data_IF_058541976500
#
_entry.id   IF_058541976500
#
_cell.length_a   1.000
_cell.length_b   1.000
_cell.length_c   1.000
_cell.angle_alpha   90.00
_cell.angle_beta   90.00
_cell.angle_gamma   90.00
#
_symmetry.space_group_name_H-M   'P 1'
#
loop_
_entity.id
_entity.type
_entity.pdbx_description
1 polymer ?
#
# COMPACT_ATOMS: atom_id res chain seq x y z
N UNK A 1 52.02 -6.56 -24.93
CA UNK A 1 52.37 -5.02 -24.73
C UNK A 1 51.95 -4.21 -25.08
N UNK A 2 51.43 -3.26 -23.60
CA UNK A 2 51.59 -1.75 -23.11
C UNK A 2 50.57 -1.05 -22.02
N UNK A 3 51.37 -0.98 -21.06
CA UNK A 3 50.65 -0.23 -19.53
C UNK A 3 50.56 0.92 -20.11
N UNK A 4 49.39 1.88 -20.13
CA UNK A 4 49.52 3.49 -20.03
C UNK A 4 48.50 3.74 -18.61
N UNK A 5 49.53 4.32 -17.71
CA UNK A 5 49.43 4.90 -16.47
C UNK A 5 48.23 6.48 -16.77
N UNK A 6 47.85 6.74 -15.66
CA UNK A 6 47.26 8.20 -15.68
C UNK A 6 46.39 8.63 -14.48
N UNK A 7 47.38 9.01 -13.88
CA UNK A 7 46.80 9.57 -12.06
C UNK A 7 46.26 11.04 -12.33
N UNK A 8 45.07 11.50 -11.88
CA UNK A 8 44.82 12.66 -11.95
C UNK A 8 44.04 13.56 -10.76
N UNK A 9 44.34 13.43 -9.43
CA UNK A 9 44.07 13.83 -8.14
C UNK A 9 43.90 15.59 -8.55
N UNK A 10 42.65 16.06 -8.87
CA UNK A 10 42.62 17.73 -8.32
C UNK A 10 41.51 18.14 -6.85
N UNK A 11 42.61 17.98 -5.92
CA UNK A 11 41.84 18.65 -4.67
C UNK A 11 41.54 20.25 -5.15
N UNK A 12 40.28 20.63 -5.16
CA UNK A 12 40.10 22.29 -5.24
C UNK A 12 39.50 22.92 -3.80
N UNK A 13 39.99 23.64 -3.20
CA UNK A 13 39.88 24.19 -1.90
C UNK A 13 38.40 25.06 -1.88
N UNK A 14 38.21 25.17 -0.20
CA UNK A 14 37.31 26.03 -0.16
C UNK A 14 37.36 27.51 -0.34
N UNK A 15 35.75 28.05 -0.87
CA UNK A 15 35.79 29.66 0.11
C UNK A 15 34.92 29.10 1.22
N UNK A 16 34.80 29.76 2.00
CA UNK A 16 33.55 30.00 3.37
C UNK A 16 33.19 31.45 3.28
N UNK A 17 31.41 31.96 3.00
CA UNK A 17 30.99 33.24 3.80
C UNK A 17 30.32 32.95 4.67
N UNK A 18 30.80 32.86 6.23
CA UNK A 18 29.88 33.25 6.82
C UNK A 18 29.20 34.86 7.23
N UNK A 19 27.87 34.95 7.26
CA UNK A 19 27.53 36.23 7.33
C UNK A 19 27.25 36.33 8.60
N UNK A 20 28.68 37.03 9.19
CA UNK A 20 28.38 37.69 10.59
C UNK A 20 27.49 39.20 10.54
N UNK A 21 26.30 38.97 11.41
CA UNK A 21 25.11 40.38 11.70
C UNK A 21 24.82 40.49 12.71
N UNK A 22 25.77 41.67 13.39
CA UNK A 22 26.44 42.18 14.54
C UNK A 22 25.23 43.16 15.52
N UNK A 23 25.68 42.39 16.55
CA UNK A 23 24.95 43.34 18.46
C UNK A 23 24.99 44.38 17.87
N UNK A 24 23.91 45.01 18.31
CA UNK A 24 23.93 46.39 18.58
C UNK A 24 23.21 46.62 19.70
N UNK A 25 23.99 46.37 20.77
CA UNK A 25 23.67 47.40 22.31
C UNK A 25 22.94 48.74 22.37
N UNK A 26 22.55 49.13 22.72
CA UNK A 26 21.88 50.47 23.03
C UNK A 26 20.60 49.94 24.29
N UNK A 27 21.73 50.34 25.50
CA UNK A 27 20.91 50.42 26.64
C UNK A 27 20.28 52.11 26.77
N UNK A 28 18.86 52.02 27.17
CA UNK A 28 18.17 53.13 28.21
C UNK A 28 17.78 53.17 29.06
N UNK A 29 18.10 52.87 30.32
CA UNK A 29 17.21 52.64 31.56
C UNK A 29 16.33 53.53 31.81
N UNK A 30 14.74 53.42 31.67
CA UNK A 30 14.25 54.40 32.86
C UNK A 30 13.02 52.99 33.10
N UNK A 31 13.70 53.58 34.30
CA UNK A 31 12.60 52.09 35.64
C UNK A 31 11.17 52.58 35.57
N UNK A 32 10.03 51.37 35.67
CA UNK A 32 9.70 51.79 36.26
C UNK A 32 8.38 50.03 36.39
N UNK A 33 8.72 49.58 38.07
CA UNK A 33 8.18 48.42 38.12
C UNK A 33 6.88 48.40 38.04
N UNK A 34 7.07 46.80 36.91
CA UNK A 34 5.73 45.66 36.98
C UNK A 34 5.77 44.51 37.60
N UNK A 35 6.14 43.98 38.84
CA UNK A 35 6.15 42.42 38.68
C UNK A 35 5.38 41.44 37.52
N UNK A 36 5.79 41.43 36.71
CA UNK A 36 5.01 40.38 35.67
C UNK A 36 5.51 38.65 36.39
N UNK A 37 4.54 37.76 36.71
CA UNK A 37 4.94 36.55 37.03
C UNK A 37 4.94 36.12 35.71
N UNK A 38 5.70 35.74 35.32
CA UNK A 38 6.37 34.46 34.14
C UNK A 38 5.29 33.27 34.75
N UNK A 39 4.36 33.07 34.31
CA UNK A 39 4.15 32.08 33.86
C UNK A 39 4.60 30.75 33.46
N UNK A 40 5.71 29.75 33.69
CA UNK A 40 5.89 29.05 32.39
C UNK A 40 4.19 28.05 31.29
N UNK A 41 4.49 28.83 30.15
CA UNK A 41 3.74 28.50 29.12
C UNK A 41 3.97 27.21 29.16
N UNK A 42 3.47 25.94 29.87
CA UNK A 42 3.42 24.69 29.60
C UNK A 42 2.67 24.69 28.09
N UNK A 43 3.31 24.28 27.21
CA UNK A 43 2.92 23.64 25.49
C UNK A 43 2.29 23.01 25.95
N UNK A 44 1.32 22.21 26.08
CA UNK A 44 0.25 21.58 25.82
C UNK A 44 0.07 20.86 24.66
N UNK A 45 0.68 20.29 24.08
CA UNK A 45 0.71 19.37 23.21
C UNK A 45 -0.42 18.86 23.24
N UNK A 46 -1.50 18.74 23.44
CA UNK A 46 -3.10 18.27 22.96
C UNK A 46 -2.56 17.29 21.69
N UNK A 47 -2.39 16.17 21.60
CA UNK A 47 -2.44 14.74 21.32
C UNK A 47 -3.96 14.80 21.83
N UNK A 48 -5.24 15.65 20.54
CA UNK A 48 -6.30 15.08 20.21
C UNK A 48 -6.15 14.29 19.28
N UNK A 49 -6.62 12.69 19.95
CA UNK A 49 -7.15 12.10 18.67
C UNK A 49 -8.11 11.97 17.74
N UNK A 50 -8.08 13.43 16.89
CA UNK A 50 -9.34 13.59 16.08
C UNK A 50 -9.35 12.53 14.94
N UNK A 51 -10.21 11.23 15.09
CA UNK A 51 -10.03 9.96 14.30
C UNK A 51 -11.39 9.74 14.97
N UNK A 52 -12.42 8.77 13.88
CA UNK A 52 -13.10 7.49 14.38
C UNK A 52 -12.77 6.36 14.12
N UNK A 53 -13.29 5.29 14.63
CA UNK A 53 -12.67 3.62 14.59
C UNK A 53 -13.20 3.71 12.89
N UNK A 54 -12.58 2.52 12.55
CA UNK A 54 -13.22 1.99 11.39
C UNK A 54 -14.26 0.54 11.63
N UNK A 55 -15.52 0.66 11.13
CA UNK A 55 -16.16 -0.77 11.35
C UNK A 55 -15.86 -1.93 10.80
N UNK A 56 -14.54 -2.38 11.11
CA UNK A 56 -14.09 -3.42 10.39
C UNK A 56 -14.87 -5.25 10.95
N UNK A 57 -15.38 -5.83 9.82
CA UNK A 57 -16.31 -7.03 10.07
C UNK A 57 -15.87 -8.54 9.47
N UNK A 58 -16.07 -9.28 9.59
CA UNK A 58 -15.65 -10.26 9.50
C UNK A 58 -15.67 -11.06 7.64
N UNK A 59 -14.93 -11.17 7.22
CA UNK A 59 -15.32 -11.18 6.01
C UNK A 59 -14.61 -12.73 4.99
N UNK A 60 -15.19 -13.31 4.36
CA UNK A 60 -15.05 -14.91 3.81
C UNK A 60 -14.54 -14.50 2.37
N UNK A 61 -13.46 -13.81 2.19
CA UNK A 61 -12.73 -14.20 1.23
C UNK A 61 -11.64 -14.92 0.45
N UNK A 62 -11.15 -15.97 2.22
CA UNK A 62 -10.28 -17.06 2.16
C UNK A 62 -10.76 -18.15 1.83
N UNK A 63 -10.40 -18.96 0.97
CA UNK A 63 -10.68 -20.25 0.10
C UNK A 63 -9.38 -21.13 0.52
N UNK A 64 -9.90 -23.03 0.20
CA UNK A 64 -9.02 -24.16 0.14
C UNK A 64 -9.07 -23.73 -0.87
N UNK A 65 -7.41 -24.14 -1.88
CA UNK A 65 -6.59 -24.42 -2.75
C UNK A 65 -7.51 -25.82 -3.32
N UNK A 66 -7.72 -25.92 -4.41
CA UNK A 66 -8.27 -26.64 -5.22
C UNK A 66 -6.84 -27.73 -5.79
N UNK A 67 -6.84 -29.14 -5.66
CA UNK A 67 -5.90 -29.80 -6.28
C UNK A 67 -6.65 -30.53 -7.21
N UNK A 68 -5.04 -30.15 -8.28
CA UNK A 68 -5.37 -30.86 -9.76
C UNK A 68 -3.47 -31.68 -9.97
N UNK A 69 -3.44 -32.01 -11.21
CA UNK A 69 -2.41 -32.53 -11.64
C UNK A 69 -1.92 -31.58 -13.38
N UNK A 70 -0.40 -32.15 -13.58
CA UNK A 70 -0.53 -30.90 -14.29
C UNK A 70 -0.99 -31.66 -16.08
N UNK A 71 -0.98 -32.81 -15.79
CA UNK A 71 -1.95 -33.65 -17.26
C UNK A 71 -3.11 -33.26 -17.26
N UNK A 72 -4.25 -32.48 -16.03
CA UNK A 72 -5.47 -31.39 -16.39
C UNK A 72 -5.03 -30.03 -16.54
N UNK A 73 -3.90 -29.49 -17.11
CA UNK A 73 -3.99 -28.75 -17.26
C UNK A 73 -3.71 -28.49 -19.07
N UNK A 74 -4.45 -27.63 -19.49
CA UNK A 74 -4.26 -27.55 -20.77
C UNK A 74 -2.05 -26.81 -21.13
N UNK A 75 -2.94 -26.39 -22.60
CA UNK A 75 -1.13 -26.43 -23.04
C UNK A 75 -0.37 -25.31 -22.00
N UNK A 76 0.81 -25.42 -21.38
CA UNK A 76 1.33 -24.57 -20.78
C UNK A 76 2.47 -23.41 -21.49
N UNK A 77 1.72 -22.15 -21.25
CA UNK A 77 2.68 -21.05 -21.85
C UNK A 77 3.82 -20.25 -21.51
N UNK A 78 3.90 -20.80 -19.97
CA UNK A 78 4.55 -20.01 -19.37
C UNK A 78 4.60 -20.63 -17.93
N UNK A 79 5.74 -20.74 -17.26
CA UNK A 79 6.47 -21.04 -16.10
C UNK A 79 6.98 -20.53 -15.74
N UNK A 80 7.09 -20.04 -14.05
CA UNK A 80 8.10 -19.25 -13.36
C UNK A 80 8.23 -19.66 -12.30
N UNK A 81 9.21 -19.47 -11.83
CA UNK A 81 9.92 -20.39 -10.37
C UNK A 81 9.81 -19.12 -9.23
N UNK A 82 9.36 -19.59 -8.42
CA UNK A 82 8.93 -18.15 -7.52
C UNK A 82 9.64 -19.19 -5.94
N UNK A 83 10.66 -18.94 -5.46
CA UNK A 83 11.58 -19.86 -4.19
C UNK A 83 11.11 -21.07 -4.80
N UNK A 84 10.87 -22.39 -3.95
CA UNK A 84 11.12 -23.36 -4.22
C UNK A 84 9.22 -23.50 -4.57
N UNK A 85 8.40 -22.81 -5.27
CA UNK A 85 7.33 -23.28 -6.24
C UNK A 85 7.30 -22.96 -7.44
N UNK A 86 6.44 -23.73 -8.59
CA UNK A 86 6.45 -23.28 -9.92
C UNK A 86 5.04 -22.65 -10.08
N UNK A 87 5.20 -21.61 -10.59
CA UNK A 87 3.76 -21.37 -11.16
C UNK A 87 3.48 -21.35 -12.61
N UNK A 88 2.72 -22.15 -13.21
CA UNK A 88 2.35 -21.98 -14.51
C UNK A 88 1.26 -21.00 -15.07
N UNK A 89 1.53 -20.68 -16.18
CA UNK A 89 0.29 -19.98 -16.67
C UNK A 89 -0.51 -21.04 -17.99
N UNK A 90 -1.53 -21.30 -18.07
CA UNK A 90 -1.80 -22.13 -19.32
C UNK A 90 -2.97 -21.91 -19.70
N UNK A 91 -3.52 -22.51 -20.97
CA UNK A 91 -4.66 -22.62 -21.78
C UNK A 91 -5.49 -23.59 -21.23
N UNK A 92 -7.05 -23.09 -21.03
CA UNK A 92 -8.04 -24.30 -21.17
C UNK A 92 -9.06 -24.36 -22.15
N UNK A 93 -9.02 -23.13 -22.38
CA UNK A 93 -10.47 -22.24 -23.84
C UNK A 93 -9.72 -21.55 -24.39
N UNK A 94 -10.13 -21.11 -25.38
CA UNK A 94 -9.38 -20.26 -26.95
C UNK A 94 -8.74 -19.24 -26.74
N UNK A 95 -9.42 -18.32 -25.71
CA UNK A 95 -8.90 -17.07 -25.11
C UNK A 95 -8.47 -16.79 -23.38
N UNK A 96 -8.50 -17.97 -22.78
CA UNK A 96 -8.43 -17.98 -21.41
C UNK A 96 -7.29 -17.96 -20.60
N UNK A 97 -6.52 -17.27 -20.42
CA UNK A 97 -5.36 -17.74 -19.16
C UNK A 97 -5.53 -18.08 -17.69
N UNK A 98 -5.10 -19.37 -17.56
CA UNK A 98 -5.55 -19.53 -16.21
C UNK A 98 -3.57 -19.78 -14.99
N UNK A 99 -3.76 -19.59 -14.05
CA UNK A 99 -3.07 -20.26 -13.37
C UNK A 99 -3.05 -21.24 -12.51
N UNK A 100 -1.80 -22.12 -12.16
CA UNK A 100 -1.77 -23.09 -11.58
C UNK A 100 -0.64 -22.89 -10.65
N UNK A 101 -0.37 -23.63 -9.32
CA UNK A 101 1.15 -23.55 -8.49
C UNK A 101 0.94 -24.74 -8.43
N UNK A 102 2.41 -25.17 -8.60
CA UNK A 102 3.07 -26.14 -7.97
C UNK A 102 3.86 -26.21 -6.64
N UNK A 103 3.95 -27.04 -5.84
CA UNK A 103 4.90 -26.83 -4.50
C UNK A 103 5.01 -28.54 -3.97
N UNK A 104 6.59 -28.71 -4.63
CA UNK A 104 6.72 -30.20 -4.49
C UNK A 104 6.07 -31.01 -5.09
N UNK A 105 5.59 -32.06 -4.95
CA UNK A 105 4.65 -32.96 -5.91
C UNK A 105 3.13 -32.80 -6.37
N UNK A 106 2.71 -31.37 -5.21
CA UNK A 106 0.97 -31.14 -5.08
C UNK A 106 1.08 -30.18 -6.25
N UNK A 107 -0.01 -29.88 -7.00
CA UNK A 107 -0.44 -28.64 -8.25
C UNK A 107 -1.72 -28.48 -7.53
N UNK A 108 -2.02 -27.01 -7.48
CA UNK A 108 -3.28 -26.42 -7.23
C UNK A 108 -3.47 -25.37 -8.50
N UNK A 109 -4.90 -25.55 -8.64
CA UNK A 109 -5.25 -24.87 -9.46
C UNK A 109 -5.97 -23.48 -8.82
N UNK A 110 -5.61 -22.32 -9.60
CA UNK A 110 -5.51 -20.79 -9.01
C UNK A 110 -6.96 -20.73 -9.86
N UNK A 111 -7.40 -20.66 -11.37
CA UNK A 111 -8.18 -20.48 -11.96
C UNK A 111 -7.91 -19.13 -12.91
N UNK A 112 -8.78 -18.70 -13.88
CA UNK A 112 -8.57 -17.79 -14.51
C UNK A 112 -7.70 -16.00 -13.83
N UNK A 113 -6.76 -15.69 -14.39
CA UNK A 113 -5.89 -14.72 -14.07
C UNK A 113 -6.09 -13.77 -15.31
N UNK A 114 -6.19 -14.13 -16.68
CA UNK A 114 -6.02 -13.30 -17.75
C UNK A 114 -7.15 -13.49 -18.77
N UNK A 115 -6.44 -13.13 -20.18
CA UNK A 115 -7.24 -13.37 -21.42
C UNK A 115 -6.42 -13.10 -22.53
N UNK A 116 -6.25 -14.07 -23.42
CA UNK A 116 -5.13 -13.41 -24.70
C UNK A 116 -3.98 -14.18 -23.83
N UNK A 117 -3.02 -14.57 -24.82
CA UNK A 117 -1.36 -15.37 -24.80
C UNK A 117 -0.52 -13.57 -25.46
N UNK A 118 -1.64 -12.79 -26.12
CA UNK A 118 -0.65 -11.55 -26.21
C UNK A 118 -0.52 -10.45 -25.05
N UNK A 119 -1.28 -10.94 -24.04
CA UNK A 119 -1.40 -9.97 -22.92
C UNK A 119 -0.68 -10.27 -21.77
N UNK A 120 -0.20 -11.97 -21.78
CA UNK A 120 0.81 -12.79 -20.78
C UNK A 120 1.22 -11.92 -19.88
N UNK A 121 2.27 -11.30 -20.42
CA UNK A 121 3.05 -10.00 -20.10
C UNK A 121 2.96 -8.86 -19.21
N UNK A 122 1.54 -8.81 -19.01
CA UNK A 122 0.33 -8.21 -18.08
C UNK A 122 0.55 -8.88 -17.22
N UNK A 123 -0.09 -10.28 -16.56
CA UNK A 123 0.67 -10.68 -15.51
C UNK A 123 1.57 -10.48 -14.62
N UNK A 124 1.63 -10.20 -13.53
CA UNK A 124 2.59 -10.40 -12.50
C UNK A 124 2.47 -11.60 -11.14
N UNK A 125 3.52 -12.28 -11.07
CA UNK A 125 4.08 -12.56 -10.09
C UNK A 125 5.37 -12.64 -9.20
N UNK A 126 4.47 -12.42 -7.81
CA UNK A 126 5.83 -11.97 -7.05
C UNK A 126 5.21 -12.44 -5.33
N UNK A 127 6.31 -12.63 -4.31
CA UNK A 127 6.12 -12.82 -3.35
C UNK A 127 6.05 -11.68 -2.86
N UNK A 128 4.64 -11.60 -1.71
CA UNK A 128 4.90 -10.04 -0.65
C UNK A 128 4.23 -10.61 0.66
N UNK A 129 4.95 -9.72 1.70
CA UNK A 129 4.32 -10.16 2.98
C UNK A 129 2.87 -9.03 3.74
N UNK A 130 2.23 -10.11 3.48
CA UNK A 130 0.65 -9.37 4.27
C UNK A 130 0.29 -10.37 5.16
N UNK A 131 -0.52 -9.58 6.22
CA UNK A 131 -1.42 -9.96 7.41
C UNK A 131 -0.16 -11.01 8.30
N UNK A 132 1.05 -10.78 7.92
CA UNK A 132 2.25 -11.30 8.84
C UNK A 132 2.82 -12.66 8.49
N UNK A 133 2.91 -12.98 7.29
CA UNK A 133 3.09 -14.11 6.50
C UNK A 133 3.15 -13.66 5.41
N UNK A 134 3.88 -14.46 4.53
CA UNK A 134 4.16 -14.76 3.29
C UNK A 134 3.23 -15.12 2.60
N UNK A 135 2.93 -14.68 1.21
CA UNK A 135 1.76 -14.59 0.18
C UNK A 135 2.74 -14.67 -1.46
N UNK A 136 2.28 -15.76 -2.03
CA UNK A 136 2.70 -15.95 -3.42
C UNK A 136 1.52 -14.94 -4.16
N UNK A 137 1.77 -13.42 -4.63
CA UNK A 137 0.43 -12.56 -5.24
C UNK A 137 0.80 -12.37 -6.71
N UNK A 138 -0.60 -13.00 -7.65
CA UNK A 138 -0.46 -13.13 -8.65
C UNK A 138 -1.60 -11.87 -9.20
N UNK A 139 -1.27 -11.14 -9.88
CA UNK A 139 -2.27 -10.03 -10.63
C UNK A 139 -1.87 -10.20 -11.71
N UNK A 140 -3.25 -9.87 -12.21
CA UNK A 140 -3.98 -10.26 -13.81
C UNK A 140 -5.13 -9.30 -14.21
N UNK A 141 -6.06 -10.20 -14.67
CA UNK A 141 -7.41 -8.74 -15.59
C UNK A 141 -8.42 -10.10 -15.68
N UNK A 142 -9.69 -9.61 -15.43
CA UNK A 142 -11.02 -10.27 -16.49
C UNK A 142 -11.62 -9.27 -17.62
N UNK A 143 -10.76 -7.96 -18.18
CA UNK A 143 -11.44 -6.79 -18.90
C UNK A 143 -10.80 -5.92 -18.84
N UNK A 144 -10.50 -4.69 -19.25
CA UNK A 144 -10.28 -3.55 -19.57
C UNK A 144 -10.11 -2.80 -18.02
N UNK A 145 -10.96 -2.80 -17.64
CA UNK A 145 -11.39 -2.12 -15.75
C UNK A 145 -11.66 -3.35 -14.79
N UNK A 146 -11.24 -4.50 -15.15
CA UNK A 146 -11.32 -5.94 -14.17
C UNK A 146 -10.37 -6.44 -13.56
N UNK A 147 -9.48 -5.94 -12.89
CA UNK A 147 -8.09 -6.26 -12.02
C UNK A 147 -8.39 -7.40 -11.45
N UNK A 148 -7.64 -8.20 -11.01
CA UNK A 148 -8.00 -9.54 -10.72
C UNK A 148 -6.46 -9.91 -9.93
N UNK A 149 -6.49 -9.80 -8.52
CA UNK A 149 -5.42 -10.19 -7.51
C UNK A 149 -5.94 -11.35 -6.97
N UNK A 150 -4.57 -12.31 -6.90
CA UNK A 150 -5.06 -14.10 -6.30
C UNK A 150 -3.53 -13.55 -5.08
N UNK A 151 -3.91 -13.53 -3.67
CA UNK A 151 -3.11 -14.47 -2.98
C UNK A 151 -2.88 -15.85 -2.20
N UNK A 152 -1.57 -16.37 -2.48
CA UNK A 152 -1.87 -18.25 -1.99
C UNK A 152 -0.95 -18.73 -1.43
N UNK A 153 -0.93 -19.04 -0.25
CA UNK A 153 -0.53 -19.85 0.84
C UNK A 153 -0.28 -20.47 1.06
N UNK A 154 0.95 -21.78 0.30
CA UNK A 154 0.94 -22.68 0.18
C UNK A 154 1.20 -23.43 1.86
N UNK A 155 1.92 -22.74 2.75
CA UNK A 155 2.42 -23.48 4.15
C UNK A 155 1.41 -23.63 4.65
N UNK A 156 0.22 -23.24 4.85
CA UNK A 156 -0.91 -23.12 5.68
C UNK A 156 -1.77 -24.72 5.54
N UNK A 157 -2.80 -25.42 6.39
CA UNK A 157 -3.26 -26.42 6.34
C UNK A 157 -4.85 -26.19 6.53
N UNK A 158 -5.65 -25.92 5.72
CA UNK A 158 -5.59 -26.08 4.05
C UNK A 158 -4.73 -25.25 3.75
N UNK A 159 -4.13 -25.34 2.26
CA UNK A 159 -3.18 -24.40 1.59
C UNK A 159 -3.94 -23.21 1.51
N UNK A 160 -4.31 -21.99 1.73
CA UNK A 160 -4.97 -21.01 1.21
C UNK A 160 -4.76 -19.78 0.00
N UNK A 161 -5.98 -19.74 -0.42
CA UNK A 161 -6.42 -18.72 -1.37
C UNK A 161 -7.38 -17.44 -1.07
N UNK A 162 -6.46 -16.12 -1.57
CA UNK A 162 -7.76 -15.27 -1.27
C UNK A 162 -7.74 -14.70 -3.02
N UNK A 163 -8.83 -14.48 -3.29
CA UNK A 163 -9.30 -13.41 -4.77
C UNK A 163 -9.73 -12.17 -4.60
N UNK A 164 -9.37 -11.78 -5.60
CA UNK A 164 -10.30 -10.38 -5.51
C UNK A 164 -10.19 -9.41 -6.85
N UNK A 165 -11.24 -9.21 -6.92
CA UNK A 165 -11.17 -8.03 -8.11
C UNK A 165 -11.20 -6.56 -8.00
N UNK A 166 -9.88 -6.55 -7.13
CA UNK A 166 -9.06 -5.06 -7.12
C UNK A 166 -7.91 -5.02 -7.43
N UNK A 167 -7.45 -3.74 -7.72
CA UNK A 167 -5.97 -3.50 -7.66
C UNK A 167 -5.40 -3.62 -5.93
N UNK A 168 -4.70 -4.21 -5.82
CA UNK A 168 -4.41 -3.79 -4.07
C UNK A 168 -2.90 -3.51 -3.97
N UNK A 169 -2.78 -3.53 -2.83
CA UNK A 169 -1.50 -2.80 -2.56
C UNK A 169 -1.09 -3.23 -0.98
N UNK A 170 0.13 -3.82 -0.67
CA UNK A 170 0.16 -4.47 0.53
C UNK A 170 0.81 -3.36 1.13
N UNK A 171 0.45 -2.75 2.42
CA UNK A 171 0.77 -1.55 3.35
C UNK A 171 0.80 -1.65 4.87
N UNK A 172 1.50 -1.49 5.70
CA UNK A 172 1.42 -1.46 7.27
C UNK A 172 0.77 0.34 7.28
N UNK A 173 -0.37 0.31 7.05
CA UNK A 173 -0.98 1.77 7.26
C UNK A 173 -1.32 2.23 8.62
N UNK A 174 -1.03 0.72 9.65
CA UNK A 174 -1.36 1.39 11.20
C UNK A 174 0.24 1.70 12.07
N UNK A 175 1.33 0.76 11.74
CA UNK A 175 2.37 1.28 11.91
C UNK A 175 2.74 0.03 12.61
N UNK A 176 2.12 -1.20 13.24
CA UNK A 176 2.38 -2.06 13.74
C UNK A 176 3.37 -3.41 13.31
N UNK A 177 3.78 -3.45 12.11
CA UNK A 177 4.95 -3.52 11.73
C UNK A 177 4.68 -4.84 10.13
N UNK A 178 3.23 -5.14 10.35
CA UNK A 178 2.14 -6.06 9.69
C UNK A 178 1.64 -5.17 8.57
N UNK A 179 1.77 -5.71 7.42
CA UNK A 179 1.18 -5.02 6.04
C UNK A 179 -0.54 -5.55 5.77
N UNK A 180 -1.62 -5.02 6.16
CA UNK A 180 -2.63 -4.85 5.85
C UNK A 180 -2.62 -5.09 3.70
N UNK A 181 -3.65 -5.61 3.29
CA UNK A 181 -4.22 -5.20 1.90
C UNK A 181 -5.16 -4.19 1.40
N UNK A 182 -5.08 -2.82 0.94
CA UNK A 182 -5.57 -2.27 0.67
C UNK A 182 -6.15 -2.36 -1.01
N UNK A 183 -7.61 -2.51 -0.71
CA UNK A 183 -8.06 -3.12 -2.58
C UNK A 183 -8.58 -1.82 -2.95
N UNK A 184 -8.81 -1.34 -4.09
CA UNK A 184 -9.06 -0.88 -4.71
C UNK A 184 -9.77 -0.42 -6.46
N UNK A 185 -11.04 -0.67 -6.58
CA UNK A 185 -11.90 -0.92 -7.62
C UNK A 185 -12.65 0.19 -8.26
N UNK A 186 -12.72 0.15 -10.07
CA UNK A 186 -13.81 1.85 -10.53
C UNK A 186 -12.91 2.63 -10.49
N UNK A 187 -13.96 3.70 -11.74
CA UNK A 187 -13.22 4.55 -12.09
C UNK A 187 -13.74 5.94 -10.86
N UNK A 188 -14.71 5.63 -10.19
CA UNK A 188 -14.84 6.03 -8.74
C UNK A 188 -14.25 5.26 -8.00
N UNK A 189 -12.94 5.72 -7.51
CA UNK A 189 -12.16 4.68 -6.44
C UNK A 189 -12.95 4.19 -5.49
N UNK A 190 -13.73 3.31 -5.40
CA UNK A 190 -13.76 2.23 -3.86
C UNK A 190 -12.97 1.74 -3.65
N UNK A 191 -12.83 1.65 -2.15
CA UNK A 191 -11.34 1.43 -1.50
C UNK A 191 -12.21 0.61 -0.34
N UNK A 192 -11.34 -0.48 0.04
CA UNK A 192 -11.63 -1.58 0.94
C UNK A 192 -10.16 -1.80 1.83
N UNK A 193 -10.08 -1.52 3.06
CA UNK A 193 -8.91 -2.48 3.46
C UNK A 193 -9.18 -3.64 4.32
N UNK A 194 -8.37 -4.37 4.21
CA UNK A 194 -8.46 -5.81 4.95
C UNK A 194 -7.17 -6.35 5.69
N UNK A 195 -7.30 -6.33 7.17
CA UNK A 195 -6.88 -6.61 7.92
C UNK A 195 -6.95 -8.34 8.54
N UNK A 196 -5.73 -8.70 9.22
CA UNK A 196 -5.74 -10.21 10.12
C UNK A 196 -6.18 -9.93 11.49
N UNK A 197 -7.58 -10.52 11.73
CA UNK A 197 -7.40 -9.90 13.74
C UNK A 197 -7.64 -11.79 13.87
N UNK A 198 -7.39 -12.08 15.31
CA UNK A 198 -6.65 -13.23 15.86
C UNK A 198 -6.40 -14.67 14.79
N UNK A 199 -7.62 -14.85 14.42
CA UNK A 199 -8.04 -15.82 13.81
C UNK A 199 -8.95 -15.85 12.42
N UNK A 200 -9.54 -14.57 11.52
CA UNK A 200 -10.18 -13.96 10.80
C UNK A 200 -9.51 -13.33 9.88
N UNK A 201 -9.55 -12.86 8.75
CA UNK A 201 -9.67 -11.91 8.14
C UNK A 201 -10.79 -10.87 8.09
N UNK A 202 -10.69 -9.37 8.72
CA UNK A 202 -11.35 -8.57 8.76
C UNK A 202 -11.30 -7.92 7.58
N UNK A 203 -12.65 -6.62 6.88
CA UNK A 203 -12.98 -5.48 5.84
C UNK A 203 -13.66 -4.53 6.41
N UNK A 204 -13.32 -3.65 5.87
CA UNK A 204 -13.93 -2.20 6.36
C UNK A 204 -13.91 -1.76 4.81
N UNK A 205 -14.77 -1.17 4.12
CA UNK A 205 -15.54 -0.79 2.74
C UNK A 205 -14.87 1.39 3.42
N UNK A 206 -13.83 1.52 2.88
CA UNK A 206 -13.59 3.08 3.67
C UNK A 206 -14.78 4.07 3.01
N UNK A 207 -15.11 3.65 1.83
CA UNK A 207 -16.21 5.14 1.11
C UNK A 207 -17.47 5.13 1.69
N UNK A 208 -17.82 3.67 2.51
CA UNK A 208 -19.24 3.76 3.47
C UNK A 208 -18.97 4.23 4.69
N UNK A 209 -17.68 3.90 5.14
CA UNK A 209 -17.16 4.39 6.46
C UNK A 209 -17.18 5.60 6.59
N UNK A 210 -16.90 6.44 5.71
CA UNK A 210 -16.32 7.81 5.32
C UNK A 210 -17.31 8.69 5.12
N UNK A 211 -18.40 8.30 4.81
CA UNK A 211 -19.61 8.98 3.62
C UNK A 211 -19.09 9.68 2.59
N UNK A 212 -17.80 8.99 1.37
CA UNK A 212 -16.95 9.46 0.90
C UNK A 212 -17.35 9.30 -0.50
N UNK A 213 -17.14 9.61 -1.69
CA UNK A 213 -17.72 9.22 -3.19
C UNK A 213 -16.41 8.97 -3.57
N UNK A 214 -15.37 9.16 -3.02
CA UNK A 214 -13.97 8.07 -3.65
C UNK A 214 -13.05 8.19 -2.51
N UNK A 215 -12.18 7.01 -2.21
CA UNK A 215 -11.54 6.98 -1.52
C UNK A 215 -10.10 6.45 -2.44
N UNK A 216 -8.84 7.16 -2.46
CA UNK A 216 -7.92 6.74 -2.57
C UNK A 216 -6.65 6.42 -1.93
N UNK A 217 -5.73 5.43 -1.87
CA UNK A 217 -4.57 4.89 -1.18
C UNK A 217 -3.30 5.77 -1.95
N UNK A 218 -2.35 6.72 -1.24
CA UNK A 218 -1.76 6.92 -2.02
C UNK A 218 -0.26 6.65 -1.05
N UNK A 219 0.02 5.19 -1.46
CA UNK A 219 1.56 4.60 -0.92
C UNK A 219 2.55 5.03 -0.83
N UNK A 220 3.09 5.80 -1.41
CA UNK A 220 4.07 7.25 -1.24
C UNK A 220 3.84 7.49 0.51
N UNK A 221 2.76 8.35 0.87
CA UNK A 221 2.72 9.07 2.00
C UNK A 221 1.96 7.67 3.06
N UNK A 222 1.32 7.23 2.60
CA UNK A 222 0.90 5.64 3.71
C UNK A 222 -0.78 6.56 4.05
N UNK A 223 -1.15 7.51 3.11
CA UNK A 223 -2.13 8.31 2.96
C UNK A 223 -3.47 7.98 2.21
N UNK A 224 -4.64 8.48 2.71
CA UNK A 224 -5.90 8.29 1.90
C UNK A 224 -6.27 9.90 1.54
N UNK A 225 -6.74 9.56 0.18
CA UNK A 225 -7.19 11.03 -0.47
C UNK A 225 -8.85 10.67 -0.95
N UNK A 226 -9.35 11.61 0.19
CA UNK A 226 -10.74 10.79 0.20
C UNK A 226 -11.50 12.38 -0.39
N UNK A 227 -12.11 12.22 -1.49
CA UNK A 227 -13.33 12.88 -2.07
C UNK A 227 -14.54 12.78 -1.48
N UNK A 228 -15.18 14.09 -0.64
CA UNK A 228 -16.51 14.32 0.11
C UNK A 228 -17.83 14.70 -1.00
N UNK A 229 -19.12 14.76 -0.77
CA UNK A 229 -20.03 14.51 -1.83
C UNK A 229 -20.18 16.28 -2.23
N UNK A 230 -18.89 17.09 -2.00
CA UNK A 230 -18.92 18.31 -2.31
C UNK A 230 -17.74 18.58 -3.31
N UNK A 231 -16.84 17.29 -3.27
CA UNK A 231 -15.65 17.45 -4.56
C UNK A 231 -14.41 18.20 -3.88
N UNK A 232 -14.76 18.34 -2.14
CA UNK A 232 -13.52 19.18 -1.50
C UNK A 232 -12.72 17.22 -1.30
N UNK A 233 -11.39 17.64 -2.13
CA UNK A 233 -10.00 16.88 -1.33
C UNK A 233 -9.74 17.14 0.09
N UNK A 234 -9.59 15.86 0.62
CA UNK A 234 -9.02 15.69 1.90
C UNK A 234 -8.23 14.45 2.12
N UNK A 235 -6.81 14.93 2.96
CA UNK A 235 -6.34 13.52 3.34
C UNK A 235 -6.23 13.00 4.68
N UNK A 236 -6.13 11.45 4.62
CA UNK A 236 -6.44 10.93 6.04
C UNK A 236 -5.23 9.97 6.15
N UNK A 237 -5.46 9.74 7.46
CA UNK A 237 -4.49 8.41 7.80
C UNK A 237 -4.96 7.36 8.81
N UNK A 238 -5.03 6.30 8.36
CA UNK A 238 -5.29 5.29 9.83
C UNK A 238 -4.37 5.11 10.70
N UNK A 239 -4.78 5.54 11.82
CA UNK A 239 -3.44 5.29 13.33
C UNK A 239 -4.02 5.40 14.68
N UNK A 240 -3.40 3.92 15.29
CA UNK A 240 -3.98 3.30 16.00
C UNK A 240 -5.59 2.68 16.58
N UNK A 241 -5.75 2.48 15.33
CA UNK A 241 -7.26 2.01 15.39
C UNK A 241 -8.08 2.83 14.48
N UNK A 242 -7.73 3.63 14.63
CA UNK A 242 -8.64 5.37 13.95
C UNK A 242 -8.17 5.83 12.47
N UNK A 243 -9.48 6.68 11.79
CA UNK A 243 -8.86 6.86 10.88
C UNK A 243 -8.60 8.85 11.04
N UNK A 244 -8.04 9.30 10.91
CA UNK A 244 -8.13 10.51 11.19
C UNK A 244 -7.46 11.78 9.83
N UNK A 245 -8.52 12.86 9.84
CA UNK A 245 -7.66 13.77 8.72
C UNK A 245 -6.51 14.20 8.95
N UNK A 246 -5.66 14.55 8.40
CA UNK A 246 -4.04 15.29 8.38
C UNK A 246 -4.89 16.71 7.97
N UNK A 247 -4.52 17.45 9.16
CA UNK A 247 -4.66 18.78 9.24
C UNK A 247 -3.38 19.51 8.40
N UNK A 248 -3.92 19.27 7.08
CA UNK A 248 -3.04 20.70 6.24
C UNK A 248 -2.86 21.98 6.95
N UNK A 249 -2.05 22.37 7.48
CA UNK A 249 -1.70 23.65 7.65
C UNK A 249 -1.64 24.47 6.80
N UNK A 250 -2.96 25.19 7.03
CA UNK A 250 -3.58 26.60 5.94
C UNK A 250 -3.99 25.85 4.40
N UNK A 251 -4.57 25.78 3.95
CA UNK A 251 -5.54 25.07 3.21
C UNK A 251 -5.84 26.46 2.42
N UNK A 252 -5.04 27.31 1.60
CA UNK A 252 -5.24 27.82 0.33
C UNK A 252 -6.26 27.14 -0.72
N UNK A 253 -7.46 27.52 -0.13
CA UNK A 253 -8.66 26.67 -1.14
C UNK A 253 -8.15 27.39 -2.54
N UNK A 254 -7.61 27.14 -3.65
CA UNK A 254 -7.47 27.47 -4.50
C UNK A 254 -8.87 27.04 -5.15
N UNK A 255 -10.16 27.90 -5.59
CA UNK A 255 -10.85 28.18 -6.49
C UNK A 255 -10.76 27.71 -7.81
N UNK A 256 -11.10 26.27 -8.31
CA UNK A 256 -10.79 26.93 -10.17
C UNK A 256 -11.59 27.47 -10.61
N UNK A 257 -11.14 27.99 -10.96
CA UNK A 257 -11.91 29.61 -11.89
C UNK A 257 -12.14 28.90 -13.38
#
# INVERSE_FOLDING_TARGET
MKIMKGIGIIVLFMILTACTVRENNQETNRSSGVIAIQQPATSMTSNVSYGFPLPFSTVKIEQPLTKTTLTNLGPIVEKKQINDEVVYLYQKEKENLYAAIQSGSTVFDIGQIGYSLQQKDSISIEQVEVFGEAYIKMTGFCGANCPITNYVQIEHNPSSFLQMTAHTVEADINQDGVNEIIATVGTLAETSIYRFSPERIEGVHLNEAMNAQAVTYKPETNTFEVSGPNELLSEWKYRDGKMGPLLIGNLQIKKCS
#
